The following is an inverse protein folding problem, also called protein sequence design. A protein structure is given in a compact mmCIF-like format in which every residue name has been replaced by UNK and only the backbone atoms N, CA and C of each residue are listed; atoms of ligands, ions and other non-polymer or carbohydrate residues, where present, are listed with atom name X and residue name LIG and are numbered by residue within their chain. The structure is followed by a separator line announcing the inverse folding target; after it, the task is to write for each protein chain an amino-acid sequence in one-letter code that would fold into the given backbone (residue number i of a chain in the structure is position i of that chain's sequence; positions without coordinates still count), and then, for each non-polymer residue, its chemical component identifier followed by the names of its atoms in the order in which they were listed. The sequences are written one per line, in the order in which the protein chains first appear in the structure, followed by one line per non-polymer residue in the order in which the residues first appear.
data_IF_657662310460
#
_entry.id   IF_657662310460
#
_cell.length_a   1.000
_cell.length_b   1.000
_cell.length_c   1.000
_cell.angle_alpha   90.00
_cell.angle_beta   90.00
_cell.angle_gamma   90.00
#
_symmetry.space_group_name_H-M   'P 1'
#
loop_
_entity.id
_entity.type
_entity.pdbx_description
1 polymer ?
#
# COMPACT_ATOMS: atom_id res chain seq x y z
N UNK A 1 11.81 1.84 -0.82
CA UNK A 1 12.12 0.64 -0.40
C UNK A 1 13.11 -0.26 0.35
N UNK A 2 13.53 -1.06 -1.04
CA UNK A 2 14.77 -1.81 -0.54
C UNK A 2 15.54 -1.76 0.10
N UNK A 3 16.31 -0.40 -0.20
CA UNK A 3 17.30 0.22 0.11
C UNK A 3 16.81 0.27 1.49
N UNK A 4 16.00 0.93 2.14
CA UNK A 4 15.92 1.24 3.35
C UNK A 4 15.85 -0.22 4.28
N UNK A 5 14.69 -1.03 3.96
CA UNK A 5 14.93 -2.16 4.74
C UNK A 5 15.70 -2.91 4.71
N UNK A 6 16.69 -3.23 3.95
CA UNK A 6 18.11 -3.59 3.79
C UNK A 6 18.71 -3.15 5.09
N UNK A 7 18.87 -1.40 5.36
CA UNK A 7 19.37 -0.69 6.49
C UNK A 7 18.82 -1.29 7.77
N UNK A 8 17.35 -1.89 7.80
CA UNK A 8 17.25 -1.72 8.90
C UNK A 8 16.65 -3.01 9.75
N UNK A 9 17.25 -4.10 8.66
CA UNK A 9 16.77 -5.54 8.51
C UNK A 9 15.64 -5.50 8.52
N UNK A 10 14.82 -5.14 7.61
CA UNK A 10 13.37 -5.66 7.27
C UNK A 10 13.43 -5.88 6.10
N UNK A 11 12.53 -7.62 5.92
CA UNK A 11 12.53 -7.91 4.28
C UNK A 11 11.53 -7.15 4.07
N UNK A 12 11.63 -6.98 2.61
CA UNK A 12 10.72 -5.82 1.14
C UNK A 12 10.80 -7.02 0.33
N UNK A 13 9.70 -7.32 0.14
CA UNK A 13 8.68 -8.15 -1.15
C UNK A 13 8.65 -7.18 -2.29
N UNK A 14 8.81 -7.09 -3.35
CA UNK A 14 8.86 -6.71 -4.83
C UNK A 14 8.84 -6.81 -5.96
N UNK A 15 8.54 -7.20 -6.96
CA UNK A 15 8.30 -7.84 -7.96
C UNK A 15 8.28 -6.87 -8.98
N UNK A 16 8.73 -5.20 -9.46
CA UNK A 16 8.76 -4.41 -10.20
C UNK A 16 7.07 -3.72 -10.65
N UNK A 17 7.56 -2.71 -11.36
CA UNK A 17 6.37 -2.31 -12.13
C UNK A 17 5.24 -2.80 -13.31
N UNK A 18 6.00 -3.97 -13.54
CA UNK A 18 5.04 -4.37 -14.80
C UNK A 18 3.98 -5.71 -14.50
N UNK A 19 4.18 -6.08 -12.86
CA UNK A 19 3.19 -6.89 -12.28
C UNK A 19 1.95 -6.02 -11.18
N UNK A 20 0.74 -6.34 -11.90
CA UNK A 20 -0.38 -5.88 -11.22
C UNK A 20 -0.47 -5.66 -9.75
N UNK A 21 -1.11 -4.64 -9.15
CA UNK A 21 -0.39 -4.97 -7.53
C UNK A 21 -1.41 -5.59 -6.63
N UNK A 22 -2.46 -6.25 -7.15
CA UNK A 22 -3.29 -7.11 -6.45
C UNK A 22 -2.04 -8.85 -6.18
N UNK A 23 -1.46 -8.91 -7.94
CA UNK A 23 -0.73 -9.66 -7.52
C UNK A 23 0.94 -9.72 -6.68
N UNK A 24 1.57 -8.48 -6.27
CA UNK A 24 2.44 -8.39 -6.16
C UNK A 24 1.84 -8.44 -3.97
N UNK A 25 0.95 -8.02 -4.00
CA UNK A 25 0.28 -8.18 -2.72
C UNK A 25 -0.14 -9.90 -2.16
N UNK A 26 -0.70 -10.78 -3.35
CA UNK A 26 -0.59 -11.95 -3.23
C UNK A 26 0.06 -12.97 -2.29
N UNK A 27 1.74 -12.74 -3.75
CA UNK A 27 2.53 -13.40 -3.36
C UNK A 27 3.30 -13.41 -1.92
N UNK A 28 3.19 -11.71 -1.55
CA UNK A 28 3.72 -10.91 -1.02
C UNK A 28 2.84 -11.52 0.57
N UNK A 29 1.68 -12.08 0.53
CA UNK A 29 1.12 -12.03 1.91
C UNK A 29 1.34 -14.02 2.22
N UNK A 30 1.53 -14.59 1.27
CA UNK A 30 2.00 -15.80 0.63
C UNK A 30 3.21 -16.30 1.31
N UNK A 31 4.17 -15.38 0.78
CA UNK A 31 5.59 -15.22 1.46
C UNK A 31 5.90 -14.71 2.67
N UNK A 32 4.96 -14.04 3.27
CA UNK A 32 4.81 -13.64 4.63
C UNK A 32 4.27 -14.54 5.89
N UNK A 33 3.55 -15.10 5.11
CA UNK A 33 2.98 -16.02 5.88
C UNK A 33 3.74 -17.32 5.89
N UNK A 34 4.23 -17.89 5.19
CA UNK A 34 5.92 -19.03 5.24
C UNK A 34 6.92 -18.65 6.02
N UNK A 35 6.94 -17.21 6.01
CA UNK A 35 8.17 -17.23 7.15
C UNK A 35 7.62 -17.05 8.38
N UNK A 36 6.43 -16.78 8.65
CA UNK A 36 5.88 -16.49 9.81
C UNK A 36 5.57 -14.98 10.29
N UNK A 37 5.77 -14.05 9.79
CA UNK A 37 5.63 -12.78 9.23
C UNK A 37 4.29 -12.08 10.73
N UNK A 38 4.64 -11.62 11.83
CA UNK A 38 3.40 -11.18 12.79
C UNK A 38 3.20 -9.82 11.59
N UNK A 39 3.62 -9.01 11.11
CA UNK A 39 3.09 -7.90 10.87
C UNK A 39 3.72 -8.06 9.47
N UNK A 40 2.99 -7.60 8.35
CA UNK A 40 3.13 -7.07 6.66
C UNK A 40 2.40 -4.94 6.54
N UNK A 41 3.17 -4.83 6.29
CA UNK A 41 3.39 -3.25 5.61
C UNK A 41 2.84 -3.94 4.39
N UNK A 42 1.94 -3.07 3.86
CA UNK A 42 2.03 -2.72 2.22
C UNK A 42 2.06 -1.55 1.43
N UNK A 43 2.90 -1.12 1.30
CA UNK A 43 3.35 0.41 1.03
C UNK A 43 2.54 0.12 -0.33
N UNK A 44 1.84 1.00 -1.06
CA UNK A 44 0.92 1.42 -2.13
C UNK A 44 1.52 2.93 -3.20
N UNK A 45 1.41 2.75 -4.25
CA UNK A 45 2.36 3.89 -4.83
C UNK A 45 1.52 5.42 -4.31
N UNK A 46 1.86 6.11 -3.78
CA UNK A 46 1.62 7.34 -3.72
C UNK A 46 0.81 8.53 -5.11
N UNK A 47 -0.24 9.24 -5.36
CA UNK A 47 -0.27 9.93 -6.26
C UNK A 47 -1.38 11.60 -5.39
N UNK A 48 -0.67 12.35 -5.88
CA UNK A 48 -1.41 13.58 -5.72
C UNK A 48 -3.11 13.60 -6.15
N UNK A 49 -3.19 13.49 -6.82
CA UNK A 49 -4.85 13.15 -7.77
C UNK A 49 -5.18 12.20 -7.31
N UNK A 50 -6.64 11.82 -7.31
CA UNK A 50 -7.34 10.44 -7.03
C UNK A 50 -8.02 10.00 -8.42
N UNK A 51 -6.89 9.24 -8.82
CA UNK A 51 -6.99 8.35 -10.50
C UNK A 51 -8.45 7.38 -10.20
N UNK A 52 -9.18 7.32 -11.05
CA UNK A 52 -9.99 6.13 -11.09
C UNK A 52 -9.22 4.93 -11.29
N UNK A 53 -8.33 4.87 -11.89
CA UNK A 53 -8.14 3.15 -11.93
C UNK A 53 -7.41 3.23 -10.89
N UNK A 54 -6.36 4.06 -9.88
CA UNK A 54 -5.74 3.79 -8.76
C UNK A 54 -6.67 3.34 -7.45
N UNK A 55 -8.14 3.96 -7.56
CA UNK A 55 -9.23 3.71 -6.48
C UNK A 55 -9.52 2.44 -6.81
N UNK A 56 -9.65 2.07 -8.16
CA UNK A 56 -9.76 0.51 -8.15
C UNK A 56 -8.87 -0.59 -7.64
N UNK A 57 -7.90 -0.07 -8.32
CA UNK A 57 -6.57 -1.05 -7.47
C UNK A 57 -6.36 -0.95 -5.90
N UNK A 58 -6.62 -0.22 -5.52
CA UNK A 58 -6.76 0.01 -4.08
C UNK A 58 -7.96 -0.87 -3.68
N UNK A 59 -8.73 -1.05 -4.07
CA UNK A 59 -10.00 -1.50 -3.64
C UNK A 59 -10.19 -2.97 -4.03
N UNK A 60 -9.46 -3.32 -4.78
CA UNK A 60 -9.21 -4.72 -5.05
C UNK A 60 -8.31 -5.69 -4.16
N UNK A 61 -7.05 -4.50 -3.99
CA UNK A 61 -6.00 -4.64 -3.00
C UNK A 61 -6.40 -5.12 -1.72
N UNK A 62 -7.56 -4.43 -1.60
CA UNK A 62 -8.24 -3.95 -0.10
C UNK A 62 -8.76 -5.21 0.11
N UNK A 63 -9.69 -5.87 -0.45
CA UNK A 63 -10.21 -6.91 -0.67
C UNK A 63 -9.66 -8.10 -0.80
N UNK A 64 -8.64 -8.26 -1.64
CA UNK A 64 -7.84 -8.97 -1.70
C UNK A 64 -7.01 -9.50 -0.06
N UNK A 65 -6.36 -8.44 0.84
CA UNK A 65 -5.75 -8.07 1.79
C UNK A 65 -5.89 -8.10 2.93
N UNK A 66 -7.34 -7.64 2.91
CA UNK A 66 -8.46 -7.79 3.88
C UNK A 66 -7.69 -6.70 5.40
N UNK A 67 -7.02 -6.01 5.19
CA UNK A 67 -5.95 -5.15 6.27
C UNK A 67 -6.45 -4.91 7.35
N UNK A 68 -6.41 -5.23 8.36
CA UNK A 68 -6.61 -4.67 9.72
C UNK A 68 -6.85 -3.42 10.20
N UNK A 69 -6.00 -2.51 9.77
CA UNK A 69 -5.59 -0.97 9.42
C UNK A 69 -5.48 -0.30 8.54
N UNK A 70 -5.68 0.63 7.41
CA UNK A 70 -5.35 1.45 6.70
C UNK A 70 -5.40 2.62 6.80
N UNK A 71 -3.87 2.93 6.48
CA UNK A 71 -3.28 5.04 7.28
C UNK A 71 -3.09 5.48 5.87
N UNK A 72 -4.04 6.53 5.88
CA UNK A 72 -3.46 7.70 5.03
C UNK A 72 -2.65 8.79 5.20
N UNK A 73 -1.65 8.64 4.13
CA UNK A 73 -0.24 9.34 4.59
C UNK A 73 -0.21 10.75 3.36
N UNK A 74 -0.59 11.98 4.31
CA UNK A 74 -0.51 13.00 3.54
C UNK A 74 0.19 14.29 4.07
N UNK A 75 0.57 15.30 3.29
CA UNK A 75 1.62 16.16 3.65
C UNK A 75 0.71 17.38 4.36
N UNK A 76 1.34 18.13 5.23
CA UNK A 76 1.09 18.74 6.44
C UNK A 76 0.76 20.18 5.64
N UNK A 77 1.32 20.22 4.26
CA UNK A 77 1.53 21.50 3.69
C UNK A 77 0.29 21.70 2.71
N UNK A 78 -0.47 20.69 2.68
CA UNK A 78 -1.70 20.68 2.27
C UNK A 78 -2.71 21.44 2.00
N UNK A 79 -3.13 21.66 3.84
CA UNK A 79 -3.82 22.28 3.90
C UNK A 79 -5.34 22.16 3.78
N UNK A 80 -6.30 22.57 3.92
CA UNK A 80 -7.78 22.25 3.81
C UNK A 80 -8.05 21.31 2.59
N UNK A 81 -7.03 21.18 1.40
CA UNK A 81 -7.48 20.25 0.55
C UNK A 81 -7.22 18.48 0.81
N UNK A 82 -6.15 18.63 2.32
CA UNK A 82 -6.31 17.27 2.94
C UNK A 82 -7.87 16.59 3.61
N UNK A 83 -8.99 17.54 3.43
CA UNK A 83 -9.71 17.00 4.13
C UNK A 83 -10.47 16.30 2.77
N UNK A 84 -10.42 16.61 1.52
CA UNK A 84 -11.24 16.10 0.55
C UNK A 84 -10.30 15.18 0.35
N UNK A 85 -9.19 14.63 -0.06
CA UNK A 85 -8.67 13.62 0.00
C UNK A 85 -9.23 12.58 0.91
N UNK A 86 -9.25 12.79 2.22
CA UNK A 86 -9.28 12.06 3.09
C UNK A 86 -11.13 11.43 3.30
N UNK A 87 -11.93 12.12 2.44
CA UNK A 87 -12.89 11.87 2.11
C UNK A 87 -13.01 10.98 1.31
N UNK A 88 -12.74 11.12 0.08
CA UNK A 88 -12.79 10.22 -1.28
C UNK A 88 -12.18 9.02 -0.66
N UNK A 89 -10.64 8.73 -0.32
CA UNK A 89 -10.13 7.72 0.38
C UNK A 89 -10.75 6.88 0.87
N UNK A 90 -12.01 7.08 2.12
CA UNK A 90 -12.53 6.72 2.85
C UNK A 90 -13.65 6.35 2.32
N UNK A 91 -14.03 6.56 1.13
CA UNK A 91 -15.40 6.58 -0.24
C UNK A 91 -15.93 5.31 -0.69
#
# INVERSE_FOLDING_TARGET
LKTLGQQIDVPVFALGTEVPAVEIVRQGLEQAQANHNDYVLIDTAGRLQIDELLMNELRDVKALAQPNEILLVVDAMIGQEAANVAREFNA
#
